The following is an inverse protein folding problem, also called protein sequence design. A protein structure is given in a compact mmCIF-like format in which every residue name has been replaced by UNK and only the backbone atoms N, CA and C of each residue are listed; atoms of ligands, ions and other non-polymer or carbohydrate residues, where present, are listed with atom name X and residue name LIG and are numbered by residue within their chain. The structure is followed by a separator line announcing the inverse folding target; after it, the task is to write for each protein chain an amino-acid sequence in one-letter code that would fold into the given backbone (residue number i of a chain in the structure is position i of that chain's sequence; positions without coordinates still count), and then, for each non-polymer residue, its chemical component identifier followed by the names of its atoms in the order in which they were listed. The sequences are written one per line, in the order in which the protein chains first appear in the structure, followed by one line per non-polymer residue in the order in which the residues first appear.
data_IF_897810984135
#
_entry.id   IF_897810984135
#
_cell.length_a   1.000
_cell.length_b   1.000
_cell.length_c   1.000
_cell.angle_alpha   90.00
_cell.angle_beta   90.00
_cell.angle_gamma   90.00
#
_symmetry.space_group_name_H-M   'P 1'
#
loop_
_entity.id
_entity.type
_entity.pdbx_description
1 polymer ?
#
# COMPACT_ATOMS: atom_id res chain seq x y z
N UNK A 1 55.38 13.03 4.96
CA UNK A 1 54.23 11.80 4.09
C UNK A 1 52.91 11.82 4.51
N UNK A 2 52.34 12.88 4.17
CA UNK A 2 50.87 13.86 4.44
C UNK A 2 50.01 13.14 4.14
N UNK A 3 49.48 11.99 4.58
CA UNK A 3 47.52 11.37 4.28
C UNK A 3 46.79 12.44 4.47
N UNK A 4 46.54 13.18 3.89
CA UNK A 4 45.41 14.57 3.64
C UNK A 4 44.04 13.20 3.22
N UNK A 5 43.71 13.50 4.74
CA UNK A 5 42.29 12.88 4.64
C UNK A 5 41.08 13.60 3.91
N UNK A 6 40.89 13.59 2.95
CA UNK A 6 39.55 14.20 1.99
C UNK A 6 38.60 13.48 2.75
N UNK A 7 37.63 14.91 3.36
CA UNK A 7 36.40 14.25 3.51
C UNK A 7 35.24 13.42 2.65
N UNK A 8 34.88 12.15 2.93
CA UNK A 8 34.27 11.82 1.68
C UNK A 8 33.13 12.48 1.16
N UNK A 9 32.92 13.31 0.17
CA UNK A 9 32.06 13.93 -0.03
C UNK A 9 30.79 13.70 -0.06
N UNK A 10 29.85 14.23 0.75
CA UNK A 10 28.56 13.69 0.58
C UNK A 10 27.46 14.00 -0.45
N UNK A 11 28.29 12.98 -1.39
CA UNK A 11 27.07 13.38 -2.94
C UNK A 11 26.20 12.39 -3.32
N UNK A 12 25.25 11.90 -2.33
CA UNK A 12 24.58 10.99 -3.19
C UNK A 12 23.21 11.03 -1.87
N UNK A 13 23.01 12.21 -1.41
CA UNK A 13 21.72 12.03 -0.45
C UNK A 13 20.50 12.66 -1.69
N UNK A 14 19.62 12.18 -1.88
CA UNK A 14 18.53 12.33 -2.54
C UNK A 14 17.27 13.19 -1.71
N UNK A 15 17.24 14.18 -2.54
CA UNK A 15 16.12 15.44 -1.63
C UNK A 15 14.94 14.43 -1.13
N UNK A 16 14.71 15.05 0.36
CA UNK A 16 13.42 14.48 0.84
C UNK A 16 12.27 14.67 -0.17
N UNK A 17 12.21 15.71 -1.01
CA UNK A 17 11.00 15.75 -2.23
C UNK A 17 11.19 14.92 -2.60
N UNK A 18 11.99 14.68 -2.95
CA UNK A 18 12.07 13.20 -4.59
C UNK A 18 11.87 12.23 -3.79
N UNK A 19 11.99 11.73 -2.02
CA UNK A 19 11.97 10.92 -1.72
C UNK A 19 10.64 10.78 -1.86
N UNK A 20 9.61 12.00 -1.25
CA UNK A 20 8.50 11.95 -0.81
C UNK A 20 7.58 11.83 -2.09
N UNK A 21 8.08 12.03 -3.49
CA UNK A 21 7.03 11.72 -4.67
C UNK A 21 7.39 10.42 -5.08
N UNK A 22 8.38 9.83 -5.00
CA UNK A 22 9.09 8.37 -5.06
C UNK A 22 7.88 7.29 -4.02
N UNK A 23 7.82 7.56 -2.41
CA UNK A 23 7.59 7.19 -1.89
C UNK A 23 5.57 6.94 -2.33
N UNK A 24 4.83 8.61 -2.57
CA UNK A 24 3.75 8.55 -2.89
C UNK A 24 3.04 8.19 -3.85
N UNK A 25 4.09 7.59 -4.92
CA UNK A 25 3.61 6.48 -6.25
C UNK A 25 3.87 5.38 -5.79
N UNK A 26 4.19 4.71 -4.62
CA UNK A 26 3.78 3.28 -4.14
C UNK A 26 2.75 3.03 -3.91
N UNK A 27 2.21 1.34 -4.42
CA UNK A 27 1.05 1.34 -3.59
C UNK A 27 1.33 0.66 -1.69
N UNK A 28 0.10 0.50 -1.21
CA UNK A 28 0.30 0.72 0.63
C UNK A 28 0.89 -0.19 0.78
N UNK A 29 0.98 -1.48 0.45
CA UNK A 29 1.29 -2.26 0.62
C UNK A 29 2.98 -2.47 0.82
N UNK A 30 3.31 -1.90 -0.36
CA UNK A 30 5.04 -1.79 -0.77
C UNK A 30 5.59 -0.53 0.24
N UNK A 31 4.47 0.60 0.71
CA UNK A 31 4.56 2.30 1.61
C UNK A 31 4.64 1.25 2.88
N UNK A 32 3.65 0.37 3.19
CA UNK A 32 3.88 0.13 4.65
C UNK A 32 5.51 -1.17 5.18
N UNK A 33 5.98 -1.49 4.08
CA UNK A 33 7.04 -1.58 4.34
C UNK A 33 8.17 -0.78 4.15
N UNK A 34 8.20 0.19 3.40
CA UNK A 34 8.67 1.25 3.52
C UNK A 34 9.17 2.10 4.84
N UNK A 35 7.53 1.91 5.50
CA UNK A 35 8.04 2.24 7.08
C UNK A 35 9.17 1.67 8.22
N UNK A 36 9.37 0.24 7.77
CA UNK A 36 10.54 -0.39 8.36
C UNK A 36 12.13 0.07 7.67
N UNK A 37 12.34 0.84 6.91
CA UNK A 37 13.33 1.04 6.60
C UNK A 37 13.91 1.72 7.26
N UNK A 38 13.78 3.23 7.86
CA UNK A 38 14.26 3.97 8.90
C UNK A 38 12.88 5.28 9.65
N UNK A 39 12.78 5.53 10.90
CA UNK A 39 12.45 6.02 11.53
C UNK A 39 11.82 7.44 10.75
N UNK A 40 12.41 8.25 9.82
CA UNK A 40 12.40 9.73 9.43
C UNK A 40 11.27 8.80 8.30
N UNK A 41 11.33 7.72 7.46
CA UNK A 41 10.56 7.38 6.70
C UNK A 41 9.27 6.71 7.02
N UNK A 42 8.97 6.05 8.41
CA UNK A 42 7.55 5.88 9.29
C UNK A 42 6.80 7.42 9.39
N UNK A 43 7.81 8.22 10.44
CA UNK A 43 7.43 9.52 10.57
C UNK A 43 6.41 10.65 9.34
N UNK A 44 7.57 10.32 8.41
CA UNK A 44 6.88 10.75 6.81
C UNK A 44 5.94 10.17 6.46
N UNK A 45 5.89 9.22 6.44
CA UNK A 45 4.18 8.22 5.70
C UNK A 45 3.49 8.17 6.80
N UNK A 46 3.50 8.27 8.00
CA UNK A 46 2.58 8.86 8.84
C UNK A 46 2.10 9.69 9.34
N UNK A 47 2.52 10.63 8.55
CA UNK A 47 2.03 12.17 8.67
C UNK A 47 0.74 12.53 8.05
N UNK A 48 0.06 12.85 8.52
CA UNK A 48 -1.58 13.37 7.87
C UNK A 48 -1.58 14.07 6.40
N UNK A 49 -0.64 14.63 6.22
CA UNK A 49 -0.63 15.37 4.63
C UNK A 49 0.04 14.10 3.55
N UNK A 50 1.07 13.84 4.12
CA UNK A 50 1.14 12.10 3.46
C UNK A 50 0.10 11.56 3.01
N UNK A 51 -0.52 10.99 4.13
CA UNK A 51 -1.92 10.14 3.95
C UNK A 51 -2.63 10.37 3.12
N UNK A 52 -2.98 11.69 3.29
CA UNK A 52 -4.26 12.41 2.60
C UNK A 52 -3.62 12.70 1.24
N UNK A 53 -2.50 13.20 0.77
CA UNK A 53 -1.86 13.25 -0.82
C UNK A 53 -1.98 11.67 -1.24
N UNK A 54 -1.37 10.62 -0.89
CA UNK A 54 -1.41 9.36 -0.98
C UNK A 54 -2.40 9.01 -1.07
N UNK A 55 -3.75 9.20 -0.37
CA UNK A 55 -4.90 8.50 -1.04
C UNK A 55 -5.91 9.36 -2.10
N UNK A 56 -5.32 10.89 -2.40
CA UNK A 56 -5.56 11.24 -3.61
C UNK A 56 -5.22 10.80 -5.06
N UNK A 57 -4.25 10.42 -4.69
CA UNK A 57 -3.14 10.02 -5.72
C UNK A 57 -3.88 8.94 -5.95
N UNK A 58 -3.34 7.65 -5.45
CA UNK A 58 -3.44 6.37 -5.30
C UNK A 58 -5.28 6.04 -5.85
N UNK A 59 -6.47 6.96 -5.64
CA UNK A 59 -7.80 7.03 -6.26
C UNK A 59 -7.89 5.95 -7.71
N UNK A 60 -6.97 5.80 -8.08
CA UNK A 60 -7.10 5.21 -9.59
C UNK A 60 -6.75 3.71 -9.02
N UNK A 61 -6.27 3.57 -8.30
CA UNK A 61 -6.08 1.97 -7.58
C UNK A 61 -6.83 1.31 -6.79
N UNK A 62 -8.53 1.86 -6.99
CA UNK A 62 -9.74 1.59 -6.13
C UNK A 62 -9.57 -0.29 -6.26
N UNK A 63 -9.21 -0.97 -5.45
CA UNK A 63 -9.77 -2.53 -5.46
C UNK A 63 -11.17 -2.32 -5.06
N UNK A 64 -11.81 -3.50 -5.84
CA UNK A 64 -13.59 -4.00 -5.40
C UNK A 64 -12.91 -5.32 -4.55
N UNK A 65 -13.69 -5.39 -3.65
CA UNK A 65 -14.13 -6.60 -2.84
C UNK A 65 -15.44 -7.32 -3.34
N UNK A 66 -15.47 -7.89 -3.88
CA UNK A 66 -16.47 -9.43 -3.97
C UNK A 66 -16.32 -10.73 -3.36
N UNK A 67 -17.53 -11.16 -2.41
CA UNK A 67 -17.90 -12.15 -1.89
C UNK A 67 -18.13 -13.33 -3.16
N UNK A 68 -17.67 -14.13 -3.64
CA UNK A 68 -18.42 -15.44 -3.88
C UNK A 68 -19.95 -16.04 -3.11
N UNK A 69 -20.77 -16.88 -3.69
CA UNK A 69 -21.72 -17.44 -3.10
C UNK A 69 -21.27 -18.42 -1.47
N UNK A 70 -20.00 -19.06 -1.56
CA UNK A 70 -19.25 -19.68 -1.23
C UNK A 70 -18.88 -19.13 0.39
N UNK A 71 -18.62 -17.72 0.42
CA UNK A 71 -18.41 -16.39 0.82
C UNK A 71 -16.70 -16.50 1.06
N UNK A 72 -16.55 -16.69 0.01
CA UNK A 72 -14.74 -16.14 -0.32
C UNK A 72 -15.11 -15.36 -1.10
N UNK A 73 -13.39 -14.39 -0.75
CA UNK A 73 -13.50 -13.10 -1.12
C UNK A 73 -12.49 -12.81 -2.44
N UNK A 74 -12.93 -11.88 -3.04
CA UNK A 74 -12.11 -11.92 -4.52
C UNK A 74 -11.58 -10.13 -4.12
N UNK A 75 -10.74 -9.88 -4.89
CA UNK A 75 -9.89 -8.58 -4.86
C UNK A 75 -9.65 -8.23 -6.26
N UNK A 76 -10.62 -7.39 -6.78
CA UNK A 76 -10.84 -6.85 -8.26
C UNK A 76 -9.96 -5.08 -8.61
N UNK A 77 -9.36 -4.97 -9.18
CA UNK A 77 -9.00 -3.60 -9.47
C UNK A 77 -9.84 -2.80 -10.29
N UNK A 78 -10.50 -1.94 -9.71
CA UNK A 78 -11.72 -1.22 -10.52
C UNK A 78 -11.09 -0.43 -12.27
N UNK A 79 -9.94 -0.41 -12.33
CA UNK A 79 -8.93 -0.32 -13.38
C UNK A 79 -9.33 -1.47 -14.62
N UNK A 80 -9.30 -2.89 -13.77
CA UNK A 80 -9.46 -3.58 -14.64
C UNK A 80 -10.77 -4.38 -14.98
N UNK A 81 -12.04 -3.73 -14.20
CA UNK A 81 -13.05 -3.53 -14.43
C UNK A 81 -13.87 -2.97 -15.73
N UNK A 82 -12.90 -1.42 -15.78
CA UNK A 82 -13.50 -0.61 -16.74
C UNK A 82 -12.29 -0.69 -18.00
N UNK A 83 -10.93 -1.27 -18.11
CA UNK A 83 -10.58 -1.20 -19.16
C UNK A 83 -10.22 -2.25 -19.64
N UNK A 84 -10.94 -2.91 -20.33
CA UNK A 84 -11.29 -4.32 -20.60
C UNK A 84 -10.04 -4.77 -21.60
N UNK A 85 -9.36 -3.98 -22.28
CA UNK A 85 -8.64 -3.69 -23.14
C UNK A 85 -6.95 -3.64 -23.65
N UNK A 86 -6.45 -4.02 -22.06
CA UNK A 86 -4.94 -4.30 -22.01
C UNK A 86 -4.64 -5.33 -21.07
N UNK A 87 -3.93 -6.65 -21.84
CA UNK A 87 -3.34 -7.72 -21.33
C UNK A 87 -2.18 -7.33 -20.90
N UNK A 88 -2.32 -6.90 -19.39
CA UNK A 88 -1.20 -6.36 -18.32
C UNK A 88 -1.21 -7.40 -17.51
N UNK A 89 -0.28 -8.07 -17.27
CA UNK A 89 0.32 -9.31 -16.60
C UNK A 89 -0.63 -8.94 -15.12
N UNK A 90 -0.84 -10.05 -15.08
CA UNK A 90 -1.84 -10.27 -13.70
C UNK A 90 -0.56 -10.11 -11.92
N UNK A 91 -0.64 -8.90 -11.61
CA UNK A 91 -0.51 -8.66 -10.27
C UNK A 91 -2.20 -8.59 -9.98
N UNK A 92 -3.06 -9.29 -9.76
CA UNK A 92 -3.84 -9.74 -9.15
C UNK A 92 -2.78 -9.62 -7.87
N UNK A 93 -2.88 -8.80 -6.93
CA UNK A 93 -2.50 -8.66 -5.61
C UNK A 93 -3.24 -9.94 -5.07
N UNK A 94 -2.69 -11.29 -4.97
CA UNK A 94 -3.55 -12.53 -4.65
C UNK A 94 -2.86 -12.89 -3.25
N UNK A 95 -3.62 -11.68 -2.44
CA UNK A 95 -4.02 -12.09 -1.09
C UNK A 95 -4.78 -13.11 -0.52
N UNK A 96 -4.37 -14.28 -0.51
CA UNK A 96 -5.09 -15.17 -0.11
C UNK A 96 -5.69 -14.93 0.95
N UNK A 97 -6.93 -15.05 0.73
CA UNK A 97 -8.21 -14.29 2.00
C UNK A 97 -7.63 -15.75 3.01
N UNK A 98 -7.79 -15.10 4.23
CA UNK A 98 -7.56 -16.14 5.60
C UNK A 98 -8.92 -16.96 5.25
N UNK A 99 -8.96 -18.36 5.08
CA UNK A 99 -9.95 -19.24 4.32
C UNK A 99 -11.33 -19.15 5.37
N UNK A 100 -11.32 -18.39 5.80
CA UNK A 100 -12.24 -18.09 7.12
C UNK A 100 -13.34 -17.24 6.61
N UNK A 101 -14.85 -17.42 6.25
CA UNK A 101 -16.41 -17.07 6.16
C UNK A 101 -16.29 -16.02 7.19
N UNK A 102 -15.98 -14.91 6.53
CA UNK A 102 -16.01 -13.53 7.35
C UNK A 102 -17.03 -12.50 6.60
N UNK A 103 -17.37 -11.70 6.95
CA UNK A 103 -18.28 -10.70 6.86
C UNK A 103 -17.34 -9.35 6.85
N UNK A 104 -17.61 -8.59 5.74
CA UNK A 104 -17.27 -7.16 5.82
C UNK A 104 -17.96 -6.12 6.95
N UNK A 105 -17.20 -5.80 7.78
CA UNK A 105 -18.27 -4.73 8.77
C UNK A 105 -17.83 -3.57 8.54
N UNK A 106 -16.57 -3.36 7.82
CA UNK A 106 -16.75 -1.70 7.41
C UNK A 106 -15.70 -1.53 6.41
N UNK A 107 -15.33 -0.49 5.53
CA UNK A 107 -13.99 -0.11 5.14
C UNK A 107 -13.50 1.71 5.29
N UNK A 108 -12.12 1.74 5.39
CA UNK A 108 -11.81 3.06 5.90
C UNK A 108 -10.71 3.39 4.84
N UNK A 109 -10.19 4.88 4.07
CA UNK A 109 -9.41 4.86 3.47
C UNK A 109 -8.29 3.33 2.87
N UNK A 110 -9.04 2.40 2.58
CA UNK A 110 -8.07 1.16 1.65
C UNK A 110 -8.17 0.04 2.59
N UNK A 111 -8.33 0.55 4.25
CA UNK A 111 -8.75 -0.64 5.19
C UNK A 111 -9.63 -1.15 5.33
N UNK A 112 -10.19 -2.88 5.47
CA UNK A 112 -11.30 -3.35 5.33
C UNK A 112 -11.40 -3.60 6.83
N UNK A 113 -12.28 -4.13 7.41
CA UNK A 113 -12.61 -4.62 8.65
C UNK A 113 -13.53 -5.56 8.47
N UNK A 114 -12.78 -6.90 8.36
CA UNK A 114 -13.36 -8.47 8.70
C UNK A 114 -13.84 -8.95 10.10
N UNK A 115 -15.33 -9.77 10.06
CA UNK A 115 -15.38 -10.33 11.10
C UNK A 115 -15.84 -11.83 10.99
N UNK A 116 -15.29 -12.90 11.36
CA UNK A 116 -15.43 -14.41 11.09
C UNK A 116 -16.85 -14.62 11.56
N UNK A 117 -17.39 -15.58 12.03
CA UNK A 117 -18.48 -16.29 12.56
C UNK A 117 -17.66 -16.33 14.27
N UNK A 118 -17.01 -16.54 14.48
CA UNK A 118 -16.57 -16.79 15.78
C UNK A 118 -16.46 -15.45 16.53
N UNK A 119 -17.07 -14.11 15.67
CA UNK A 119 -16.90 -12.92 16.27
C UNK A 119 -15.50 -12.48 16.12
N UNK A 120 -14.52 -12.98 15.58
CA UNK A 120 -13.13 -12.39 15.56
C UNK A 120 -12.77 -11.42 14.81
N UNK A 121 -12.13 -10.22 14.99
CA UNK A 121 -12.18 -8.94 14.18
C UNK A 121 -10.61 -9.05 13.65
N UNK A 122 -10.88 -8.53 12.33
CA UNK A 122 -9.82 -8.95 11.45
C UNK A 122 -8.91 -7.06 10.74
N UNK A 123 -8.13 -6.65 10.93
CA UNK A 123 -8.06 -5.58 9.92
C UNK A 123 -6.61 -5.95 8.60
N UNK A 124 -7.57 -5.60 7.28
CA UNK A 124 -6.88 -5.95 5.93
C UNK A 124 -6.80 -4.74 5.10
#
# INVERSE_FOLDING_TARGET
MNLIFTPISDDSILPNEIITDILLMLPTKSLLKCMCVSKSWHQLISSPHFVKTHLKLNRNYQTVLFSDINGKFKFCSIIYLFNKQQEVTQELLHMDPPTLLAFVVGSVNGLICLCNRAGQMFIW
#
